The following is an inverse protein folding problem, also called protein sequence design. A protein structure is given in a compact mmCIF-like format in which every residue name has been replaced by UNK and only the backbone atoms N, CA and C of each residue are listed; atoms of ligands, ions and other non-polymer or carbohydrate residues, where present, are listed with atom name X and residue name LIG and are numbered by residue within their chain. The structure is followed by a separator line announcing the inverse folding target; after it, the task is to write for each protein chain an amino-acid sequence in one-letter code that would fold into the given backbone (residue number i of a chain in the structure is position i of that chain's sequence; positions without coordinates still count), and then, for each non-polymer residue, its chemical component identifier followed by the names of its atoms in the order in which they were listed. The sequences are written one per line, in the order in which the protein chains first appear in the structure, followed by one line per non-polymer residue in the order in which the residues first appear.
data_IF_055036840433
#
_entry.id   IF_055036840433
#
_cell.length_a   1.000
_cell.length_b   1.000
_cell.length_c   1.000
_cell.angle_alpha   90.00
_cell.angle_beta   90.00
_cell.angle_gamma   90.00
#
_symmetry.space_group_name_H-M   'P 1'
#
loop_
_entity.id
_entity.type
_entity.pdbx_description
1 polymer ?
#
# COMPACT_ATOMS: atom_id res chain seq x y z
N UNK A 1 46.86 -62.37 -37.27
CA UNK A 1 46.90 -60.95 -37.63
C UNK A 1 46.30 -59.94 -36.24
N UNK A 2 46.89 -59.53 -35.61
CA UNK A 2 46.15 -58.78 -34.74
C UNK A 2 46.33 -57.23 -35.20
N UNK A 3 44.67 -56.92 -35.45
CA UNK A 3 44.31 -55.87 -36.27
C UNK A 3 44.60 -55.03 -34.88
N UNK A 4 45.12 -53.66 -35.19
CA UNK A 4 45.27 -52.47 -34.18
C UNK A 4 43.91 -51.53 -34.62
N UNK A 5 42.94 -52.20 -33.73
CA UNK A 5 42.04 -51.00 -33.90
C UNK A 5 41.76 -49.71 -32.69
N UNK A 6 42.51 -50.03 -32.05
CA UNK A 6 42.94 -48.64 -30.88
C UNK A 6 42.79 -47.02 -31.91
N UNK A 7 42.95 -47.02 -32.93
CA UNK A 7 42.90 -45.56 -33.73
C UNK A 7 41.95 -45.38 -34.18
N UNK A 8 40.80 -46.22 -34.36
CA UNK A 8 39.63 -46.02 -35.23
C UNK A 8 38.65 -45.30 -34.13
N UNK A 9 38.76 -46.26 -32.50
CA UNK A 9 37.75 -46.04 -31.69
C UNK A 9 38.21 -44.15 -31.11
N UNK A 10 39.54 -43.91 -30.97
CA UNK A 10 39.97 -42.88 -30.52
C UNK A 10 39.65 -41.69 -31.34
N UNK A 11 39.23 -41.74 -32.79
CA UNK A 11 39.16 -40.82 -33.37
C UNK A 11 36.95 -40.76 -33.46
N UNK A 12 36.88 -42.00 -33.20
CA UNK A 12 35.03 -41.90 -33.24
C UNK A 12 34.74 -41.06 -31.91
N UNK A 13 35.65 -41.33 -30.30
CA UNK A 13 35.25 -40.77 -29.50
C UNK A 13 35.39 -39.22 -29.78
N UNK A 14 36.42 -38.81 -30.37
CA UNK A 14 36.60 -37.69 -30.67
C UNK A 14 35.63 -36.57 -31.13
N UNK A 15 35.24 -37.46 -32.53
CA UNK A 15 34.23 -37.20 -33.09
C UNK A 15 32.81 -36.78 -32.39
N UNK A 16 32.43 -37.68 -31.73
CA UNK A 16 31.44 -38.13 -31.61
C UNK A 16 30.98 -36.44 -29.91
N UNK A 17 32.21 -36.03 -29.21
CA UNK A 17 32.39 -35.44 -28.48
C UNK A 17 32.48 -33.63 -28.77
N UNK A 18 32.99 -33.92 -29.80
CA UNK A 18 32.95 -32.34 -30.83
C UNK A 18 31.12 -32.55 -30.92
N UNK A 19 31.05 -33.39 -31.79
CA UNK A 19 29.05 -33.22 -32.19
C UNK A 19 28.39 -32.60 -30.76
N UNK A 20 28.59 -33.48 -30.00
CA UNK A 20 27.47 -33.62 -28.66
C UNK A 20 28.14 -31.91 -28.01
N UNK A 21 29.19 -31.37 -28.28
CA UNK A 21 29.63 -29.45 -27.98
C UNK A 21 29.14 -28.75 -28.51
N UNK A 22 29.20 -29.19 -29.99
CA UNK A 22 28.13 -28.61 -30.81
C UNK A 22 27.01 -27.76 -30.80
N UNK A 23 26.21 -29.34 -30.49
CA UNK A 23 24.50 -29.04 -29.83
C UNK A 23 24.32 -28.60 -29.19
N UNK A 24 25.52 -28.76 -27.74
CA UNK A 24 24.66 -28.15 -26.43
C UNK A 24 24.94 -26.32 -26.99
N UNK A 25 26.17 -25.92 -27.57
CA UNK A 25 26.00 -24.40 -27.83
C UNK A 25 25.43 -23.89 -28.61
N UNK A 26 24.50 -24.75 -29.41
CA UNK A 26 23.09 -24.70 -30.63
C UNK A 26 22.02 -24.09 -29.20
N UNK A 27 21.92 -25.37 -28.66
CA UNK A 27 20.61 -24.89 -27.77
C UNK A 27 20.55 -24.21 -26.44
N UNK A 28 22.25 -23.82 -25.87
CA UNK A 28 22.62 -22.64 -25.30
C UNK A 28 21.67 -21.08 -25.86
N UNK A 29 22.19 -20.90 -27.31
CA UNK A 29 22.31 -19.80 -28.25
C UNK A 29 20.90 -19.73 -28.15
N UNK A 30 20.11 -20.89 -28.79
CA UNK A 30 18.47 -20.70 -28.77
C UNK A 30 18.04 -19.87 -27.04
N UNK A 31 18.09 -20.81 -25.94
CA UNK A 31 17.92 -20.42 -24.77
C UNK A 31 18.05 -18.87 -24.58
N UNK A 32 19.50 -18.32 -25.10
CA UNK A 32 19.43 -16.92 -24.64
C UNK A 32 18.66 -15.93 -26.03
N UNK A 33 18.78 -16.62 -27.13
CA UNK A 33 18.25 -15.59 -27.83
C UNK A 33 16.40 -15.10 -27.74
N UNK A 34 16.03 -17.15 -27.14
CA UNK A 34 14.36 -17.20 -26.75
C UNK A 34 14.25 -16.13 -25.37
N UNK A 35 15.06 -15.96 -24.47
CA UNK A 35 15.12 -15.18 -23.76
C UNK A 35 15.13 -13.89 -23.56
N UNK A 36 15.97 -13.25 -24.35
CA UNK A 36 16.25 -12.15 -24.81
C UNK A 36 15.54 -11.64 -26.19
N UNK A 37 14.58 -12.35 -26.75
CA UNK A 37 13.06 -11.53 -27.40
C UNK A 37 11.73 -11.41 -26.24
N UNK A 38 11.94 -12.26 -25.51
CA UNK A 38 10.51 -12.53 -24.57
C UNK A 38 10.57 -11.38 -23.98
N UNK A 39 12.43 -10.90 -23.04
CA UNK A 39 11.74 -9.37 -22.13
C UNK A 39 11.84 -8.34 -23.09
N UNK A 40 12.21 -8.59 -24.58
CA UNK A 40 12.10 -7.06 -24.98
C UNK A 40 10.58 -7.01 -25.47
N UNK A 41 9.81 -8.26 -25.64
CA UNK A 41 8.87 -8.61 -26.47
C UNK A 41 7.45 -8.22 -24.88
N UNK A 42 7.78 -8.45 -23.99
CA UNK A 42 6.67 -7.66 -22.72
C UNK A 42 7.20 -6.23 -22.64
N UNK A 43 8.43 -5.67 -22.36
CA UNK A 43 8.94 -4.65 -22.32
C UNK A 43 7.82 -3.54 -23.24
N UNK A 44 8.18 -3.65 -24.45
CA UNK A 44 7.19 -3.15 -26.13
C UNK A 44 5.97 -3.29 -25.80
N UNK A 45 5.41 -4.31 -25.21
CA UNK A 45 3.65 -4.75 -25.03
C UNK A 45 3.44 -4.20 -23.84
N UNK A 46 4.35 -3.86 -22.95
CA UNK A 46 3.25 -2.97 -21.23
C UNK A 46 3.53 -1.53 -21.97
N UNK A 47 4.64 -1.03 -22.71
CA UNK A 47 4.73 0.41 -23.33
C UNK A 47 3.58 0.46 -23.70
N UNK A 48 2.70 -0.22 -24.89
CA UNK A 48 1.97 0.35 -25.73
C UNK A 48 0.76 0.22 -24.80
N UNK A 49 0.03 -0.88 -24.33
CA UNK A 49 -0.41 -1.12 -23.10
C UNK A 49 -1.00 0.02 -22.28
N UNK A 50 -0.31 0.11 -21.55
CA UNK A 50 0.04 1.65 -20.86
C UNK A 50 0.11 3.00 -21.47
N UNK A 51 0.42 2.87 -23.08
CA UNK A 51 0.11 4.64 -22.95
C UNK A 51 -0.88 4.79 -23.93
N UNK A 52 -1.77 3.73 -24.73
CA UNK A 52 -3.00 3.84 -25.42
C UNK A 52 -3.60 4.85 -24.79
N UNK A 53 -3.88 4.11 -23.76
CA UNK A 53 -5.78 4.24 -23.09
C UNK A 53 -5.64 5.72 -22.19
N UNK A 54 -4.12 5.96 -22.00
CA UNK A 54 -3.67 7.23 -21.24
C UNK A 54 -4.07 8.28 -22.34
N UNK A 55 -3.16 8.15 -23.71
CA UNK A 55 -2.90 9.30 -24.47
C UNK A 55 -5.19 9.44 -24.87
N UNK A 56 -5.29 8.64 -25.05
CA UNK A 56 -7.04 8.51 -25.81
C UNK A 56 -7.17 9.63 -24.64
N UNK A 57 -7.17 9.18 -23.13
CA UNK A 57 -8.24 10.47 -22.31
C UNK A 57 -7.30 11.98 -22.29
N UNK A 58 -6.38 11.99 -22.45
CA UNK A 58 -5.56 12.98 -22.64
C UNK A 58 -5.87 14.02 -23.65
N UNK A 59 -5.88 13.43 -24.66
CA UNK A 59 -6.46 13.92 -25.92
C UNK A 59 -8.06 14.48 -25.88
N UNK A 60 -8.62 13.75 -25.44
CA UNK A 60 -10.69 13.93 -25.47
C UNK A 60 -10.56 15.29 -24.40
N UNK A 61 -9.98 14.62 -23.20
CA UNK A 61 -9.62 16.12 -22.01
C UNK A 61 -9.25 17.06 -22.53
N UNK A 62 -8.41 17.17 -23.44
CA UNK A 62 -7.32 18.52 -24.19
C UNK A 62 -8.75 19.24 -25.14
N UNK A 63 -9.11 18.22 -26.11
CA UNK A 63 -10.47 18.71 -26.61
C UNK A 63 -11.41 18.92 -26.22
N UNK A 64 -11.76 18.78 -25.30
CA UNK A 64 -13.01 19.11 -24.19
C UNK A 64 -12.83 20.10 -23.48
N UNK A 65 -11.48 20.47 -22.97
CA UNK A 65 -10.95 21.89 -22.35
C UNK A 65 -10.92 23.63 -23.52
N UNK A 66 -10.21 22.57 -24.87
CA UNK A 66 -10.58 23.65 -25.63
C UNK A 66 -11.61 24.40 -26.14
N UNK A 67 -12.51 23.27 -26.37
CA UNK A 67 -14.02 23.84 -26.10
C UNK A 67 -15.13 24.44 -25.20
N UNK A 68 -14.45 24.31 -24.06
CA UNK A 68 -15.15 24.93 -23.35
C UNK A 68 -15.00 26.03 -22.90
N UNK A 69 -14.00 26.67 -23.57
CA UNK A 69 -13.16 28.16 -23.88
C UNK A 69 -14.25 28.98 -24.66
N UNK A 70 -15.10 28.08 -25.22
CA UNK A 70 -16.36 28.26 -26.69
C UNK A 70 -17.61 27.40 -26.58
N UNK A 71 -18.61 28.01 -25.74
CA UNK A 71 -19.38 27.91 -25.75
C UNK A 71 -20.81 26.09 -25.81
N UNK A 72 -20.94 25.70 -24.81
CA UNK A 72 -22.22 24.49 -24.51
C UNK A 72 -23.11 24.64 -26.02
N UNK A 73 -23.12 23.60 -26.75
CA UNK A 73 -24.37 23.28 -27.74
C UNK A 73 -24.56 21.45 -28.01
N UNK A 74 -24.92 20.55 -27.68
CA UNK A 74 -25.20 19.27 -28.48
C UNK A 74 -24.91 18.49 -28.69
N UNK A 75 -24.86 17.13 -28.64
CA UNK A 75 -24.87 16.40 -29.72
C UNK A 75 -23.36 15.16 -29.69
N UNK A 76 -23.18 14.62 -28.77
CA UNK A 76 -22.35 13.50 -28.93
C UNK A 76 -21.93 12.98 -30.78
N UNK A 77 -21.52 13.56 -31.43
CA UNK A 77 -21.14 13.45 -32.83
C UNK A 77 -20.18 12.63 -33.52
N UNK A 78 -20.20 12.21 -34.56
CA UNK A 78 -19.10 11.37 -35.27
C UNK A 78 -17.66 12.45 -35.50
N UNK A 79 -17.88 13.64 -34.98
CA UNK A 79 -16.58 14.51 -34.96
C UNK A 79 -15.98 14.57 -33.30
N UNK A 80 -16.20 13.96 -32.48
CA UNK A 80 -15.29 13.53 -31.36
C UNK A 80 -14.22 12.47 -31.67
N UNK A 81 -14.82 11.31 -32.20
CA UNK A 81 -13.95 10.37 -32.70
C UNK A 81 -12.80 10.76 -33.91
N UNK A 82 -13.32 11.63 -34.82
CA UNK A 82 -12.21 12.32 -36.04
C UNK A 82 -11.22 13.23 -35.48
N UNK A 83 -11.53 13.96 -34.45
CA UNK A 83 -10.58 14.60 -33.53
C UNK A 83 -9.55 13.85 -32.62
N UNK A 84 -10.21 12.24 -32.19
CA UNK A 84 -8.88 11.08 -31.83
C UNK A 84 -8.28 10.83 -33.14
N UNK A 85 -8.50 11.19 -34.16
CA UNK A 85 -7.63 10.37 -35.28
C UNK A 85 -6.43 11.71 -35.73
N UNK A 86 -6.88 13.16 -35.43
CA UNK A 86 -6.11 13.96 -35.70
C UNK A 86 -6.64 14.58 -36.89
N UNK A 87 -7.65 13.97 -37.67
CA UNK A 87 -8.07 14.20 -39.08
C UNK A 87 -8.39 15.56 -39.16
N UNK A 88 -8.96 16.68 -38.93
CA UNK A 88 -9.19 18.48 -39.03
C UNK A 88 -8.49 19.10 -38.36
N UNK A 89 -7.25 18.63 -37.50
CA UNK A 89 -6.46 19.58 -36.74
C UNK A 89 -4.46 19.72 -37.39
N UNK A 90 -3.85 21.19 -37.41
CA UNK A 90 -3.11 20.80 -37.68
C UNK A 90 -2.27 20.44 -37.47
N UNK A 91 -0.76 20.40 -38.22
CA UNK A 91 0.25 19.28 -37.16
C UNK A 91 0.81 20.12 -36.05
N UNK A 92 1.21 21.46 -35.93
CA UNK A 92 1.10 22.07 -34.79
C UNK A 92 0.34 21.44 -33.66
N UNK A 93 -1.00 21.63 -33.87
CA UNK A 93 -1.87 21.40 -32.57
C UNK A 93 -1.89 20.06 -32.39
N UNK A 94 -1.79 18.52 -33.27
CA UNK A 94 -1.33 17.36 -33.33
C UNK A 94 0.41 17.29 -32.43
N UNK A 95 1.17 17.61 -32.71
CA UNK A 95 2.29 17.72 -32.23
C UNK A 95 2.25 18.25 -30.70
N UNK A 96 1.53 19.38 -30.42
CA UNK A 96 1.62 19.83 -29.21
C UNK A 96 -0.16 18.82 -28.08
N UNK A 97 -0.27 18.36 -28.97
CA UNK A 97 -1.40 17.34 -27.90
C UNK A 97 -0.45 15.77 -27.72
N UNK A 98 0.75 15.66 -28.63
CA UNK A 98 1.32 14.34 -28.08
C UNK A 98 2.73 14.71 -27.02
N UNK A 99 3.00 15.91 -27.16
CA UNK A 99 3.58 16.61 -26.15
C UNK A 99 2.99 16.80 -25.24
N UNK A 100 2.00 17.14 -24.83
CA UNK A 100 0.86 16.88 -23.51
C UNK A 100 0.60 15.52 -22.87
N UNK A 101 0.55 14.48 -24.15
CA UNK A 101 0.15 13.43 -23.70
C UNK A 101 1.39 11.95 -23.25
N UNK A 102 2.86 12.28 -23.96
CA UNK A 102 4.12 12.21 -23.89
C UNK A 102 4.27 12.77 -22.20
N UNK A 103 4.35 13.97 -21.48
CA UNK A 103 4.44 14.89 -20.72
C UNK A 103 3.47 14.39 -19.22
N UNK A 104 1.97 13.84 -19.75
CA UNK A 104 0.94 13.40 -18.62
C UNK A 104 1.67 11.80 -18.37
N UNK A 105 2.25 11.48 -19.91
CA UNK A 105 2.55 9.37 -19.24
C UNK A 105 3.82 9.27 -18.73
N UNK A 106 4.48 10.57 -18.77
CA UNK A 106 5.86 10.55 -17.56
C UNK A 106 5.29 10.95 -16.14
N UNK A 107 4.98 12.33 -16.07
CA UNK A 107 3.74 12.16 -14.37
C UNK A 107 3.27 11.20 -13.84
N UNK A 108 2.45 10.15 -14.66
CA UNK A 108 1.65 9.39 -14.56
C UNK A 108 2.96 8.32 -14.27
N UNK A 109 3.69 8.03 -14.59
CA UNK A 109 5.12 6.74 -14.51
C UNK A 109 5.40 7.10 -12.99
N UNK A 110 5.60 8.39 -12.52
CA UNK A 110 6.42 8.85 -11.65
C UNK A 110 4.92 9.00 -10.30
N UNK A 111 4.08 9.42 -10.68
CA UNK A 111 2.67 9.26 -9.64
C UNK A 111 2.68 7.63 -8.88
N UNK A 112 2.62 6.82 -9.66
CA UNK A 112 2.35 5.36 -10.37
C UNK A 112 3.82 4.84 -9.22
N UNK A 113 4.82 4.95 -9.52
CA UNK A 113 6.46 4.83 -8.91
C UNK A 113 5.65 5.34 -7.43
N UNK A 114 5.82 6.18 -7.24
CA UNK A 114 5.39 7.33 -5.40
C UNK A 114 4.41 6.52 -4.83
N UNK A 115 2.95 6.02 -5.92
CA UNK A 115 2.31 5.17 -4.72
C UNK A 115 2.34 4.18 -4.40
N UNK A 116 3.62 3.30 -5.45
CA UNK A 116 3.61 1.88 -4.84
C UNK A 116 5.11 2.24 -3.39
N UNK A 117 5.32 3.22 -3.95
CA UNK A 117 6.72 3.76 -2.57
C UNK A 117 5.70 3.99 -1.41
N UNK A 118 4.74 4.46 -1.50
CA UNK A 118 4.29 5.24 -0.01
C UNK A 118 3.17 4.33 0.57
N UNK A 119 3.07 3.04 -0.15
CA UNK A 119 2.22 1.96 0.30
C UNK A 119 3.24 1.01 1.44
N UNK A 120 4.78 1.20 0.79
CA UNK A 120 5.45 0.33 1.35
C UNK A 120 6.41 1.33 2.08
N UNK A 121 6.59 2.20 2.57
CA UNK A 121 6.96 3.46 2.99
C UNK A 121 6.86 3.29 4.47
N UNK A 122 7.90 2.96 5.29
CA UNK A 122 8.20 3.18 6.43
C UNK A 122 8.53 4.69 7.03
N UNK A 123 8.02 5.03 8.45
CA UNK A 123 8.28 6.16 8.87
C UNK A 123 9.37 6.61 8.96
N UNK A 124 10.36 5.97 9.19
CA UNK A 124 11.80 6.19 9.49
C UNK A 124 12.36 6.35 7.93
N UNK A 125 11.95 5.93 6.91
CA UNK A 125 12.34 5.88 5.51
C UNK A 125 11.83 7.35 4.56
N UNK A 126 10.41 7.48 4.95
CA UNK A 126 9.76 8.81 4.49
C UNK A 126 10.86 9.85 5.14
N UNK A 127 10.59 9.94 7.06
CA UNK A 127 11.45 10.48 7.60
C UNK A 127 12.63 11.69 6.61
N UNK A 128 13.53 10.47 6.28
CA UNK A 128 14.88 10.57 5.60
C UNK A 128 15.11 11.21 4.38
N UNK A 129 14.23 10.55 3.50
CA UNK A 129 14.03 10.34 2.20
C UNK A 129 13.37 11.81 1.15
N UNK A 130 12.29 11.99 1.52
CA UNK A 130 11.26 12.88 0.87
C UNK A 130 10.25 14.10 1.80
N UNK A 131 10.48 14.29 3.36
CA UNK A 131 10.19 15.07 4.04
C UNK A 131 10.38 16.34 3.54
N UNK A 132 11.86 17.00 3.82
CA UNK A 132 11.90 18.23 3.25
C UNK A 132 11.45 18.31 1.82
N UNK A 133 11.11 17.79 0.96
CA UNK A 133 10.67 17.55 0.00
C UNK A 133 9.16 17.70 -0.37
N UNK A 134 8.31 17.08 0.58
CA UNK A 134 7.01 17.30 0.68
C UNK A 134 6.75 18.61 1.45
N UNK A 135 7.44 18.88 2.81
CA UNK A 135 7.32 20.15 3.59
C UNK A 135 7.24 21.82 2.16
N UNK A 136 8.61 21.27 1.61
CA UNK A 136 8.62 22.74 0.66
C UNK A 136 7.42 22.53 -0.82
N UNK A 137 6.69 21.43 -0.77
CA UNK A 137 5.73 21.71 -1.42
C UNK A 137 4.61 21.90 -0.76
N UNK A 138 4.21 21.75 0.32
CA UNK A 138 3.29 22.06 1.10
C UNK A 138 3.27 23.40 1.27
N UNK A 139 3.96 24.04 1.82
CA UNK A 139 4.38 25.48 2.15
C UNK A 139 4.20 26.47 0.67
N UNK A 140 4.64 25.72 -0.35
CA UNK A 140 4.36 26.59 -1.89
C UNK A 140 2.89 26.57 -1.99
N UNK A 141 2.48 25.04 -1.47
CA UNK A 141 1.29 24.91 -2.00
C UNK A 141 0.16 26.39 -0.95
N UNK A 142 0.24 26.61 -0.11
CA UNK A 142 -0.62 27.27 1.02
C UNK A 142 0.01 28.79 0.65
N UNK A 143 0.92 28.87 0.51
CA UNK A 143 2.05 30.07 0.33
C UNK A 143 1.37 30.98 -1.16
N UNK A 144 0.92 29.98 -1.85
CA UNK A 144 -0.12 30.71 -3.53
C UNK A 144 1.24 30.29 -4.80
N UNK A 145 2.31 29.80 -4.44
CA UNK A 145 3.01 29.52 -5.80
C UNK A 145 2.33 28.38 -6.76
N UNK A 146 3.27 27.63 -7.41
CA UNK A 146 2.45 27.59 -8.66
C UNK A 146 2.76 25.77 -8.34
N UNK A 147 3.11 25.38 -7.60
CA UNK A 147 2.67 24.29 -6.81
C UNK A 147 1.08 24.24 -6.41
N UNK A 148 0.96 25.76 -6.04
CA UNK A 148 -0.85 25.70 -5.68
C UNK A 148 -1.70 25.95 -6.57
N UNK A 149 -1.34 26.59 -7.88
CA UNK A 149 -2.55 26.64 -8.65
C UNK A 149 -2.78 25.34 -9.56
N UNK A 150 -1.49 24.82 -9.58
CA UNK A 150 -2.23 23.57 -10.24
C UNK A 150 -2.68 22.51 -9.21
N UNK A 151 -2.79 22.56 -7.61
CA UNK A 151 -3.41 21.74 -6.66
C UNK A 151 -4.41 22.26 -5.86
N UNK A 152 -4.42 23.34 -6.37
CA UNK A 152 -6.07 24.46 -5.76
C UNK A 152 -7.43 23.43 -6.07
N UNK A 153 -7.23 22.99 -7.51
CA UNK A 153 -8.71 22.62 -7.89
C UNK A 153 -8.70 20.99 -7.36
N UNK A 154 -7.59 20.70 -7.36
CA UNK A 154 -7.54 19.07 -6.64
C UNK A 154 -8.41 19.10 -5.12
N UNK A 155 -7.82 20.06 -4.38
CA UNK A 155 -8.02 20.64 -2.78
C UNK A 155 -9.65 20.97 -2.87
N UNK A 156 -10.05 22.01 -3.26
CA UNK A 156 -11.67 22.00 -3.83
C UNK A 156 -12.65 20.50 -4.25
N UNK A 157 -11.74 19.82 -5.15
CA UNK A 157 -12.45 18.40 -5.11
C UNK A 157 -12.22 17.47 -4.17
N UNK A 158 -11.34 17.87 -3.15
CA UNK A 158 -11.44 16.48 -1.96
C UNK A 158 -12.16 17.31 -0.84
N UNK A 159 -12.52 18.64 -1.01
CA UNK A 159 -13.41 19.35 0.45
C UNK A 159 -14.85 19.29 -0.05
N UNK A 160 -15.42 19.13 -1.37
CA UNK A 160 -16.33 19.05 -2.33
C UNK A 160 -16.98 17.48 -2.14
N UNK A 161 -15.87 16.66 -1.99
CA UNK A 161 -16.57 15.23 -2.02
C UNK A 161 -15.87 14.50 -0.78
N UNK A 162 -16.29 14.36 0.56
CA UNK A 162 -15.44 14.03 1.54
C UNK A 162 -15.39 12.05 1.63
N UNK A 163 -15.92 11.23 0.73
CA UNK A 163 -15.69 10.25 0.19
C UNK A 163 -14.30 9.98 -0.46
N UNK A 164 -13.60 10.81 -0.71
CA UNK A 164 -12.50 10.72 -1.80
C UNK A 164 -10.77 11.29 -0.53
N UNK A 165 -10.00 10.12 -0.48
CA UNK A 165 -9.20 10.52 0.35
C UNK A 165 -8.12 11.34 0.47
N UNK A 166 -7.66 12.51 1.86
CA UNK A 166 -6.75 13.27 1.59
C UNK A 166 -5.51 12.84 1.12
N UNK A 167 -5.55 11.30 0.95
CA UNK A 167 -4.23 10.48 0.12
C UNK A 167 -3.79 10.83 -0.98
N UNK A 168 -5.26 11.47 -1.83
CA UNK A 168 -4.90 11.98 -3.21
C UNK A 168 -3.70 13.19 -2.93
N UNK A 169 -3.96 14.17 -1.91
CA UNK A 169 -3.25 15.05 -2.22
C UNK A 169 -1.98 14.75 -1.45
N UNK A 170 -2.18 13.88 -0.65
CA UNK A 170 -0.60 13.74 0.38
C UNK A 170 -0.18 13.44 -1.18
N UNK A 171 -0.32 11.88 -1.63
CA UNK A 171 0.48 11.60 -2.91
C UNK A 171 1.13 12.84 -3.92
N UNK A 172 0.15 13.80 -4.41
CA UNK A 172 0.03 14.90 -5.26
C UNK A 172 1.40 15.46 -4.61
N UNK A 173 1.33 15.72 -3.75
CA UNK A 173 2.48 16.57 -2.81
C UNK A 173 4.01 15.68 -2.94
N UNK A 174 3.46 14.47 -2.39
CA UNK A 174 4.47 13.43 -2.35
C UNK A 174 5.56 13.70 -3.81
N UNK A 175 5.00 13.36 -4.94
CA UNK A 175 5.44 13.27 -6.37
C UNK A 175 5.55 14.48 -7.41
N UNK A 176 4.75 15.34 -6.95
CA UNK A 176 5.00 16.90 -7.76
C UNK A 176 6.58 17.25 -7.69
N UNK A 177 7.69 16.64 -8.51
CA UNK A 177 9.31 17.51 -8.49
C UNK A 177 8.77 18.55 -9.36
N UNK A 178 9.85 19.43 -9.13
CA UNK A 178 9.97 20.54 -9.49
C UNK A 178 9.99 20.89 -11.48
N UNK A 179 10.78 19.82 -12.00
CA UNK A 179 10.33 19.21 -13.61
C UNK A 179 9.12 18.60 -13.86
N UNK A 180 8.41 18.29 -13.08
CA UNK A 180 6.82 18.10 -13.05
C UNK A 180 6.34 19.38 -13.16
N UNK A 181 6.05 20.27 -12.27
CA UNK A 181 5.98 21.19 -12.12
C UNK A 181 5.92 22.39 -13.59
N UNK A 182 7.24 22.16 -14.14
CA UNK A 182 7.79 22.76 -15.35
C UNK A 182 7.10 22.40 -16.18
N UNK A 183 6.98 21.09 -16.51
CA UNK A 183 5.96 20.65 -17.79
C UNK A 183 4.86 20.56 -17.78
N UNK A 184 4.22 20.46 -16.53
CA UNK A 184 2.24 20.29 -16.68
C UNK A 184 2.52 22.54 -17.17
N UNK A 185 3.41 23.02 -16.75
CA UNK A 185 3.37 24.97 -17.05
C UNK A 185 3.40 24.77 -18.94
N UNK A 186 4.51 24.45 -18.89
CA UNK A 186 4.92 23.94 -20.55
C UNK A 186 3.43 23.97 -21.33
N UNK A 187 3.01 22.87 -21.02
CA UNK A 187 2.27 22.12 -22.02
C UNK A 187 0.34 22.29 -21.78
N UNK A 188 0.07 23.50 -20.61
CA UNK A 188 -0.93 23.75 -20.40
C UNK A 188 -1.67 22.97 -19.99
N UNK A 189 -1.19 21.91 -18.95
CA UNK A 189 -1.92 20.75 -18.29
C UNK A 189 -2.76 20.95 -17.29
N UNK A 190 -2.44 22.67 -16.75
CA UNK A 190 -3.35 22.84 -15.19
C UNK A 190 -4.20 22.16 -15.27
N UNK A 191 -5.26 22.93 -16.08
CA UNK A 191 -6.99 22.43 -16.11
C UNK A 191 -7.36 20.87 -16.00
N UNK A 192 -6.89 20.24 -16.85
CA UNK A 192 -6.65 19.28 -17.63
C UNK A 192 -6.01 17.31 -15.99
N UNK A 193 -5.12 18.27 -15.32
CA UNK A 193 -4.41 17.38 -14.34
C UNK A 193 -5.23 17.15 -12.92
N UNK A 194 -6.35 18.10 -12.86
CA UNK A 194 -7.29 17.60 -11.46
C UNK A 194 -8.50 16.73 -12.46
N UNK A 195 -9.08 16.44 -13.50
CA UNK A 195 -9.67 15.94 -13.87
C UNK A 195 -8.88 14.24 -14.13
N UNK A 196 -7.70 14.44 -14.71
CA UNK A 196 -7.09 13.38 -14.96
C UNK A 196 -6.22 12.39 -14.05
N UNK A 197 -6.07 13.47 -12.81
CA UNK A 197 -5.26 12.53 -11.61
C UNK A 197 -6.36 11.41 -10.66
N UNK A 198 -7.38 11.63 -10.43
CA UNK A 198 -8.35 10.55 -9.91
C UNK A 198 -8.27 9.39 -11.31
N UNK A 199 -8.79 9.86 -12.13
CA UNK A 199 -9.26 8.47 -13.32
C UNK A 199 -8.07 7.65 -13.11
N UNK A 200 -6.48 8.49 -13.59
CA UNK A 200 -5.54 7.42 -14.04
C UNK A 200 -4.57 6.92 -12.44
N UNK A 201 -5.01 7.18 -11.51
CA UNK A 201 -4.26 6.50 -10.24
C UNK A 201 -5.37 5.76 -9.56
N UNK A 202 -6.39 6.35 -9.69
CA UNK A 202 -7.16 5.15 -8.54
C UNK A 202 -6.96 4.95 -7.39
N UNK A 203 -7.68 4.38 -6.31
CA UNK A 203 -7.29 4.23 -4.83
C UNK A 203 -6.06 4.08 -5.02
N UNK A 204 -5.65 5.50 -3.43
CA UNK A 204 -4.04 5.25 -3.09
C UNK A 204 -4.59 4.60 -1.42
N UNK A 205 -3.66 3.53 -1.41
CA UNK A 205 -3.27 3.31 0.32
C UNK A 205 -2.10 3.80 0.94
N UNK A 206 -1.93 4.67 1.66
CA UNK A 206 -0.89 5.03 2.58
C UNK A 206 -0.73 4.48 4.14
N UNK A 207 0.31 3.69 4.25
CA UNK A 207 1.18 2.93 5.63
C UNK A 207 0.24 4.46 6.75
N UNK A 208 -0.25 3.69 7.40
CA UNK A 208 -1.21 4.68 8.62
C UNK A 208 -0.02 5.83 9.25
N UNK A 209 1.20 5.26 10.01
CA UNK A 209 1.78 6.13 10.10
C UNK A 209 2.60 7.38 9.49
N UNK A 210 3.17 6.82 8.06
CA UNK A 210 3.46 7.41 7.03
C UNK A 210 2.29 8.64 6.89
N UNK A 211 1.29 8.42 6.49
CA UNK A 211 -0.10 9.22 6.54
C UNK A 211 -0.04 9.83 7.77
N UNK A 212 -0.12 9.92 8.91
CA UNK A 212 -0.29 10.57 9.81
C UNK A 212 1.29 11.51 10.00
N UNK A 213 2.53 10.87 9.77
CA UNK A 213 3.36 11.91 9.82
C UNK A 213 2.97 13.01 8.59
N UNK A 214 2.89 12.91 7.69
CA UNK A 214 2.19 14.07 6.55
C UNK A 214 1.32 14.90 6.95
N UNK A 215 0.61 14.02 7.54
CA UNK A 215 -0.83 15.23 7.67
C UNK A 215 -0.25 15.93 9.11
N UNK A 216 0.64 15.57 10.01
CA UNK A 216 1.24 16.93 11.22
C UNK A 216 1.79 17.70 9.99
N UNK A 217 2.73 17.60 9.33
CA UNK A 217 3.44 18.29 8.74
C UNK A 217 2.52 19.20 7.91
N UNK A 218 1.38 18.98 7.71
CA UNK A 218 0.51 19.78 6.84
C UNK A 218 0.00 20.85 7.67
N UNK A 219 -0.28 20.38 8.79
CA UNK A 219 -1.40 20.49 9.90
C UNK A 219 -0.05 21.98 10.52
N UNK A 220 0.85 21.65 10.72
CA UNK A 220 1.99 22.73 11.29
C UNK A 220 2.00 23.76 10.19
N UNK A 221 2.12 23.24 8.68
CA UNK A 221 2.40 24.26 8.16
C UNK A 221 0.95 25.39 7.73
N UNK A 222 -0.17 24.68 7.77
CA UNK A 222 -1.31 25.27 8.01
C UNK A 222 -1.34 26.31 8.73
N UNK A 223 -1.00 25.87 10.71
CA UNK A 223 -1.20 26.92 11.79
C UNK A 223 -0.16 28.23 11.47
N UNK A 224 1.04 28.37 10.68
CA UNK A 224 1.87 29.18 10.15
C UNK A 224 1.44 30.14 8.99
N UNK A 225 0.04 29.55 8.71
CA UNK A 225 -0.47 30.64 7.56
C UNK A 225 -1.41 30.81 7.32
N UNK A 226 -2.20 32.06 7.19
CA UNK A 226 -3.31 32.43 6.86
C UNK A 226 -4.08 32.54 5.52
N UNK A 227 -3.64 31.70 4.58
CA UNK A 227 -4.31 31.71 3.33
C UNK A 227 -5.47 31.34 2.73
N UNK A 228 -6.84 31.79 2.36
CA UNK A 228 -7.95 30.53 1.89
C UNK A 228 -7.65 29.19 1.72
N UNK A 229 -6.40 28.84 0.89
CA UNK A 229 -6.15 27.39 0.42
C UNK A 229 -5.89 27.31 1.86
N UNK A 230 -5.49 27.73 2.89
CA UNK A 230 -4.96 27.14 4.20
C UNK A 230 -6.12 26.20 4.83
N UNK A 231 -7.26 27.39 4.87
CA UNK A 231 -8.61 26.87 5.68
C UNK A 231 -9.11 25.66 4.34
N UNK A 232 -9.10 25.59 3.45
CA UNK A 232 -9.21 25.08 2.90
C UNK A 232 -8.47 23.15 3.07
N UNK A 233 -7.43 22.99 3.30
CA UNK A 233 -6.49 22.34 3.25
C UNK A 233 -6.79 21.52 4.63
N UNK A 234 -7.03 23.07 5.61
CA UNK A 234 -7.14 22.40 7.48
C UNK A 234 -8.77 21.52 7.62
N UNK A 235 -9.29 22.13 6.69
CA UNK A 235 -10.92 21.79 6.77
C UNK A 235 -11.22 20.32 6.32
N UNK A 236 -9.83 19.70 5.54
CA UNK A 236 -9.62 18.42 5.28
C UNK A 236 -9.20 17.70 5.89
N UNK A 237 -7.93 17.79 6.57
CA UNK A 237 -7.39 17.31 7.84
C UNK A 237 -8.34 16.51 8.70
N UNK A 238 -8.41 15.32 9.01
CA UNK A 238 -8.82 14.68 10.42
C UNK A 238 -8.72 15.35 11.47
N UNK A 239 -9.73 16.02 12.34
CA UNK A 239 -9.30 16.82 13.74
C UNK A 239 -8.42 16.18 14.46
N UNK A 240 -7.57 17.29 15.10
CA UNK A 240 -6.31 16.65 15.89
C UNK A 240 -7.05 15.61 16.93
N UNK A 241 -6.16 14.67 16.82
CA UNK A 241 -6.33 13.66 17.67
C UNK A 241 -5.77 14.41 19.50
N UNK A 242 -6.89 14.21 19.68
CA UNK A 242 -6.96 15.00 20.90
C UNK A 242 -5.60 15.10 21.86
N UNK A 243 -4.38 15.87 22.29
CA UNK A 243 -3.00 15.38 22.16
C UNK A 243 -2.90 15.35 23.56
N UNK A 244 -3.90 14.27 23.94
CA UNK A 244 -2.92 12.91 24.85
C UNK A 244 -2.40 12.30 23.92
N UNK A 245 -1.06 12.83 23.82
CA UNK A 245 -0.10 11.77 24.02
C UNK A 245 -0.72 10.67 24.59
N UNK A 246 -0.69 9.69 24.83
CA UNK A 246 -0.51 8.52 25.41
C UNK A 246 0.79 8.38 25.99
N UNK A 247 1.39 9.41 26.91
CA UNK A 247 2.15 9.36 28.50
C UNK A 247 1.37 8.50 29.27
N UNK A 248 1.12 7.35 28.97
CA UNK A 248 0.62 6.37 29.93
C UNK A 248 2.09 6.31 30.94
N UNK A 249 1.57 7.59 31.85
CA UNK A 249 2.45 7.79 33.07
C UNK A 249 1.29 7.30 34.00
N UNK A 250 1.32 5.84 33.89
CA UNK A 250 1.05 5.54 35.21
C UNK A 250 2.39 4.56 35.43
N UNK A 251 3.41 4.92 36.32
CA UNK A 251 4.40 4.80 36.90
C UNK A 251 3.34 3.47 37.49
N UNK A 252 3.21 2.00 37.41
CA UNK A 252 3.21 1.01 37.73
C UNK A 252 4.37 0.57 38.71
N UNK A 253 3.31 0.86 40.23
CA UNK A 253 4.96 0.32 41.22
C UNK A 253 5.09 -1.27 40.73
N UNK A 254 6.77 -1.33 40.44
CA UNK A 254 7.49 -2.36 40.25
C UNK A 254 7.10 -3.38 41.56
N UNK A 255 6.28 -3.43 41.39
CA UNK A 255 6.15 -4.92 42.84
C UNK A 255 5.04 -5.25 43.22
N UNK A 256 3.82 -4.75 42.38
CA UNK A 256 2.42 -5.15 42.62
C UNK A 256 2.07 -6.40 41.11
N UNK A 257 1.15 -7.49 42.10
CA UNK A 257 0.80 -8.40 40.45
C UNK A 257 0.09 -7.37 39.66
N UNK A 258 -0.01 -7.83 38.22
CA UNK A 258 -1.01 -6.96 37.38
C UNK A 258 -2.31 -7.89 37.71
N UNK A 259 -3.32 -6.76 38.11
CA UNK A 259 -4.78 -6.75 38.25
C UNK A 259 -5.20 -5.95 37.25
N UNK A 260 -6.23 -6.73 36.19
CA UNK A 260 -6.86 -5.86 35.04
C UNK A 260 -7.96 -4.92 35.73
N UNK A 261 -7.93 -3.81 35.02
CA UNK A 261 -9.09 -2.53 35.65
C UNK A 261 -10.35 -3.74 34.91
N UNK A 262 -11.44 -2.98 35.67
CA UNK A 262 -12.77 -3.84 35.55
C UNK A 262 -12.92 -2.76 33.86
N UNK A 263 -12.97 -2.19 33.63
CA UNK A 263 -13.69 -1.36 32.24
C UNK A 263 -12.42 -2.15 30.95
N UNK A 264 -11.24 -3.03 31.59
CA UNK A 264 -10.63 -3.72 30.75
C UNK A 264 -11.16 -5.34 30.24
N UNK A 265 -11.91 -5.31 31.32
CA UNK A 265 -12.79 -6.62 31.02
C UNK A 265 -14.23 -7.01 30.51
N UNK A 266 -14.57 -6.28 30.14
CA UNK A 266 -15.85 -5.81 29.33
C UNK A 266 -15.77 -6.40 27.92
N UNK A 267 -16.57 -7.68 27.68
CA UNK A 267 -16.41 -8.65 26.50
C UNK A 267 -17.04 -7.56 25.25
N UNK A 268 -16.99 -7.68 24.06
CA UNK A 268 -17.08 -7.28 23.08
C UNK A 268 -18.57 -8.11 22.66
N UNK A 269 -19.16 -7.26 22.26
CA UNK A 269 -20.92 -7.23 21.61
C UNK A 269 -20.15 -8.48 20.48
N UNK A 270 -20.89 -9.22 20.51
CA UNK A 270 -20.99 -9.93 19.32
C UNK A 270 -22.04 -10.19 18.32
N UNK A 271 -21.94 -10.24 17.17
CA UNK A 271 -23.51 -9.86 16.46
C UNK A 271 -23.77 -11.24 15.44
N UNK A 272 -24.80 -11.74 15.19
CA UNK A 272 -24.79 -12.76 14.37
C UNK A 272 -24.47 -12.46 13.12
N UNK A 273 -24.09 -11.25 12.63
CA UNK A 273 -22.87 -11.14 11.05
C UNK A 273 -21.71 -11.07 11.33
N UNK A 274 -21.47 -11.24 12.54
CA UNK A 274 -19.65 -11.18 13.13
C UNK A 274 -18.79 -12.30 12.37
N UNK A 275 -18.10 -12.20 11.25
CA UNK A 275 -16.81 -13.22 11.13
C UNK A 275 -15.99 -13.57 12.09
N UNK A 276 -15.37 -14.67 12.01
CA UNK A 276 -14.75 -15.39 12.69
C UNK A 276 -13.04 -14.51 13.00
N UNK A 277 -12.57 -14.03 13.91
CA UNK A 277 -11.40 -12.94 13.35
C UNK A 277 -10.49 -13.82 13.28
N UNK A 278 -9.57 -12.70 11.76
CA UNK A 278 -8.55 -14.40 10.99
C UNK A 278 -7.51 -13.97 11.90
N UNK A 279 -7.35 -15.56 12.53
CA UNK A 279 -5.67 -16.18 12.54
C UNK A 279 -4.68 -16.06 12.12
N UNK A 280 -3.96 -14.96 12.21
CA UNK A 280 -2.72 -14.11 12.02
C UNK A 280 -2.13 -15.54 10.45
N UNK A 281 -2.61 -15.67 9.21
CA UNK A 281 -1.88 -16.74 8.26
C UNK A 281 -0.59 -16.25 8.01
N UNK A 282 0.09 -15.62 8.60
CA UNK A 282 1.53 -14.64 7.11
C UNK A 282 2.57 -14.83 8.27
N UNK A 283 2.73 -15.82 9.68
CA UNK A 283 3.99 -15.75 10.15
C UNK A 283 4.85 -17.22 9.42
N UNK A 284 5.92 -17.21 8.88
CA UNK A 284 6.33 -18.25 8.02
C UNK A 284 6.85 -19.36 9.24
N UNK A 285 5.82 -19.76 10.58
CA UNK A 285 6.08 -21.23 10.88
C UNK A 285 6.03 -22.38 9.95
N UNK A 286 6.75 -23.49 10.36
CA UNK A 286 6.34 -24.69 9.86
C UNK A 286 5.13 -25.71 10.37
N UNK A 287 4.89 -25.77 11.99
CA UNK A 287 3.69 -26.12 11.96
C UNK A 287 3.31 -25.24 12.69
N UNK A 288 1.34 -24.94 12.46
CA UNK A 288 0.80 -24.16 13.35
C UNK A 288 -0.48 -25.49 13.86
N UNK A 289 -0.57 -25.48 15.11
CA UNK A 289 -1.63 -26.26 15.98
C UNK A 289 -3.22 -24.73 16.63
N UNK A 290 -3.83 -25.26 16.53
CA UNK A 290 -4.91 -24.00 16.61
C UNK A 290 -6.06 -25.29 17.72
N UNK A 291 -7.08 -24.72 17.91
CA UNK A 291 -8.18 -25.19 18.36
C UNK A 291 -7.42 -25.70 19.68
N UNK A 292 -7.11 -25.45 20.79
CA UNK A 292 -7.11 -26.00 22.03
C UNK A 292 -7.98 -26.30 22.76
N UNK A 293 -7.57 -26.81 23.97
CA UNK A 293 -9.19 -27.52 24.54
C UNK A 293 -9.53 -25.85 25.29
N UNK A 294 -10.38 -25.41 25.75
CA UNK A 294 -10.51 -23.99 26.47
C UNK A 294 -10.85 -24.76 27.74
N UNK A 295 -11.35 -25.86 28.21
CA UNK A 295 -11.42 -26.21 29.78
C UNK A 295 -10.24 -26.45 30.38
N UNK A 296 -9.31 -26.96 29.12
CA UNK A 296 -7.91 -27.01 30.03
C UNK A 296 -7.07 -25.72 29.93
N UNK A 297 -7.46 -24.78 29.59
CA UNK A 297 -6.80 -23.05 30.08
C UNK A 297 -6.46 -23.16 31.20
N UNK A 298 -7.57 -23.49 32.26
CA UNK A 298 -7.81 -22.75 33.67
C UNK A 298 -6.37 -23.84 34.65
N UNK A 299 -6.13 -25.15 33.63
CA UNK A 299 -4.82 -25.96 34.48
C UNK A 299 -3.96 -25.21 34.22
N UNK A 300 -3.70 -24.24 33.19
CA UNK A 300 -2.46 -23.84 32.36
C UNK A 300 -1.86 -22.53 32.93
N UNK A 301 -3.12 -21.85 32.58
CA UNK A 301 -3.41 -20.25 33.09
C UNK A 301 -4.12 -20.13 34.40
N UNK A 302 -3.93 -20.13 35.28
CA UNK A 302 -4.88 -19.80 36.86
C UNK A 302 -6.13 -18.66 36.38
N UNK A 303 -7.20 -18.97 36.85
CA UNK A 303 -8.17 -17.98 37.01
C UNK A 303 -7.85 -16.69 37.56
N UNK A 304 -6.62 -16.80 38.33
CA UNK A 304 -6.94 -14.98 38.39
C UNK A 304 -5.72 -14.36 37.34
N UNK A 305 -5.18 -15.22 36.52
CA UNK A 305 -4.02 -14.64 35.40
C UNK A 305 -4.61 -13.76 34.64
N UNK A 306 -3.68 -12.55 34.64
CA UNK A 306 -4.68 -11.50 33.51
C UNK A 306 -4.89 -12.42 31.98
N UNK A 307 -3.76 -13.26 31.58
CA UNK A 307 -3.79 -13.66 30.45
C UNK A 307 -4.76 -14.56 29.82
N UNK A 308 -5.61 -15.13 31.33
CA UNK A 308 -6.69 -15.50 30.96
C UNK A 308 -7.66 -14.99 30.98
N UNK A 309 -8.33 -13.86 31.86
CA UNK A 309 -8.82 -12.96 32.12
C UNK A 309 -9.31 -12.01 30.39
N UNK A 310 -7.94 -11.66 30.12
CA UNK A 310 -7.96 -10.71 29.09
C UNK A 310 -8.02 -11.95 28.11
N UNK A 311 -8.36 -13.54 27.84
CA UNK A 311 -8.67 -14.55 26.84
C UNK A 311 -10.03 -14.37 26.63
N UNK A 312 -10.08 -14.40 28.23
CA UNK A 312 -12.06 -14.61 28.38
C UNK A 312 -12.93 -13.73 27.52
N UNK A 313 -12.31 -12.35 27.47
CA UNK A 313 -12.76 -10.77 27.18
C UNK A 313 -12.24 -10.90 25.37
N UNK A 314 -11.53 -12.00 24.73
CA UNK A 314 -11.01 -11.58 23.56
C UNK A 314 -12.29 -11.84 22.76
N UNK A 315 -12.65 -11.22 21.69
CA UNK A 315 -13.16 -11.19 20.59
C UNK A 315 -13.38 -12.62 19.97
N UNK A 316 -12.22 -13.31 19.65
CA UNK A 316 -12.70 -14.66 19.36
C UNK A 316 -13.31 -15.62 20.08
N UNK A 317 -12.60 -15.62 21.64
CA UNK A 317 -13.22 -16.70 22.67
C UNK A 317 -14.67 -16.42 22.83
N UNK A 318 -15.25 -15.25 22.93
CA UNK A 318 -16.53 -14.49 22.73
C UNK A 318 -18.10 -15.15 21.69
N UNK A 319 -17.05 -15.01 20.69
CA UNK A 319 -17.52 -15.69 19.74
C UNK A 319 -17.59 -17.08 19.40
N UNK A 320 -16.76 -17.97 19.95
CA UNK A 320 -16.25 -19.11 20.30
C UNK A 320 -17.83 -19.99 21.03
N UNK A 321 -17.71 -18.62 22.03
CA UNK A 321 -18.84 -19.70 23.25
C UNK A 321 -19.88 -19.11 22.97
N UNK A 322 -20.22 -18.24 22.15
CA UNK A 322 -21.63 -18.11 21.59
C UNK A 322 -22.12 -19.12 20.45
N UNK A 323 -21.28 -19.43 19.53
CA UNK A 323 -21.04 -20.89 18.41
C UNK A 323 -21.09 -21.79 19.13
N UNK A 324 -20.56 -22.43 20.23
CA UNK A 324 -20.77 -23.38 21.05
C UNK A 324 -22.31 -23.77 21.79
N UNK A 325 -22.97 -22.40 21.97
CA UNK A 325 -24.20 -22.52 22.88
C UNK A 325 -25.43 -22.20 21.75
N UNK A 326 -24.81 -22.29 20.31
CA UNK A 326 -25.84 -22.34 19.18
C UNK A 326 -25.98 -23.58 18.81
N UNK A 327 -24.50 -24.65 18.75
CA UNK A 327 -24.41 -25.96 18.62
C UNK A 327 -24.93 -27.00 19.60
N UNK A 328 -25.63 -27.64 19.37
CA UNK A 328 -26.43 -29.06 20.64
C UNK A 328 -25.41 -29.79 20.45
N UNK A 329 -24.11 -30.23 19.67
CA UNK A 329 -23.16 -31.10 19.28
C UNK A 329 -21.79 -31.17 20.37
N UNK A 330 -21.44 -30.29 20.69
CA UNK A 330 -19.92 -29.91 21.18
C UNK A 330 -19.93 -30.35 22.43
N UNK A 331 -20.02 -31.21 23.14
CA UNK A 331 -18.93 -31.48 24.58
C UNK A 331 -17.81 -31.22 25.00
N UNK A 332 -16.78 -30.93 23.83
CA UNK A 332 -15.76 -30.36 23.80
C UNK A 332 -15.61 -28.87 23.34
N UNK A 333 -15.17 -28.10 24.36
CA UNK A 333 -14.66 -26.46 24.40
C UNK A 333 -13.53 -26.92 23.60
N UNK A 334 -13.58 -26.19 22.37
CA UNK A 334 -12.37 -25.77 21.46
C UNK A 334 -12.34 -24.04 21.07
N UNK A 335 -10.76 -23.97 20.97
CA UNK A 335 -10.60 -22.37 20.99
C UNK A 335 -9.79 -22.33 20.48
N UNK A 336 -9.31 -21.25 19.81
CA UNK A 336 -8.23 -20.53 18.53
C UNK A 336 -7.85 -19.82 19.13
N UNK A 337 -8.34 -18.74 20.15
CA UNK A 337 -7.59 -17.67 21.25
C UNK A 337 -6.28 -18.16 21.16
N UNK A 338 -6.05 -19.78 21.61
CA UNK A 338 -4.55 -19.51 21.26
C UNK A 338 -3.93 -20.99 21.03
N UNK A 339 -2.64 -20.29 20.06
CA UNK A 339 -1.98 -21.51 19.48
C UNK A 339 -0.89 -21.98 19.49
N UNK A 340 -0.28 -22.70 19.38
CA UNK A 340 1.48 -23.46 19.34
C UNK A 340 2.05 -23.28 17.83
N UNK A 341 3.34 -22.11 18.33
CA UNK A 341 3.93 -21.95 16.46
C UNK A 341 5.22 -22.53 17.37
N UNK A 342 5.39 -24.21 16.33
CA UNK A 342 6.36 -24.52 16.40
C UNK A 342 7.37 -24.72 15.14
N UNK A 343 8.64 -24.54 15.88
CA UNK A 343 9.80 -24.53 14.40
C UNK A 343 9.95 -25.61 13.89
N UNK A 344 10.62 -26.04 12.95
CA UNK A 344 10.79 -27.55 12.40
C UNK A 344 12.73 -27.82 12.93
N UNK A 345 12.99 -26.85 14.24
CA UNK A 345 14.50 -27.51 14.67
C UNK A 345 14.27 -27.46 16.07
N UNK A 346 15.00 -28.42 16.30
CA UNK A 346 14.71 -28.63 18.11
C UNK A 346 15.76 -27.83 19.18
N UNK A 347 16.34 -27.07 17.91
CA UNK A 347 17.38 -26.04 19.02
C UNK A 347 16.22 -24.27 18.80
N UNK A 348 15.02 -24.67 18.58
CA UNK A 348 14.25 -23.07 18.44
C UNK A 348 13.11 -23.22 19.65
N UNK A 349 13.02 -22.50 20.47
CA UNK A 349 11.79 -22.83 21.19
C UNK A 349 10.30 -22.06 20.18
N UNK A 350 9.13 -23.44 21.05
CA UNK A 350 8.00 -23.19 21.10
C UNK A 350 7.71 -22.25 21.52
N UNK A 351 6.74 -21.21 20.12
CA UNK A 351 6.45 -20.22 20.57
C UNK A 351 4.25 -20.46 20.71
N UNK A 352 4.14 -19.07 22.15
CA UNK A 352 2.63 -19.63 22.11
C UNK A 352 1.44 -17.92 21.78
N UNK A 353 0.74 -18.15 21.06
CA UNK A 353 0.26 -16.82 20.73
C UNK A 353 -1.10 -16.88 21.52
N UNK A 354 -0.85 -16.09 22.57
CA UNK A 354 -2.65 -15.29 22.76
C UNK A 354 -3.61 -14.18 22.31
N UNK A 355 -4.32 -14.67 21.92
CA UNK A 355 -5.51 -13.73 21.65
C UNK A 355 -6.36 -13.11 22.76
N UNK A 356 -6.12 -12.16 23.37
CA UNK A 356 -6.86 -11.37 24.06
C UNK A 356 -7.57 -10.15 23.80
N UNK A 357 -8.70 -9.90 24.60
CA UNK A 357 -9.40 -8.84 24.59
C UNK A 357 -8.59 -6.98 24.48
N UNK A 358 -8.94 -6.44 23.27
CA UNK A 358 -7.79 -5.15 22.72
C UNK A 358 -7.68 -4.22 24.21
N UNK A 359 -8.62 -3.97 25.26
CA UNK A 359 -8.25 -3.56 26.18
C UNK A 359 -7.11 -3.47 27.47
N UNK A 360 -7.70 -5.27 27.30
CA UNK A 360 -6.93 -6.57 28.25
C UNK A 360 -5.04 -6.28 27.80
N UNK A 361 -5.18 -6.52 26.18
CA UNK A 361 -3.94 -7.07 25.87
C UNK A 361 -3.54 -5.22 25.89
N UNK A 362 -3.52 -4.25 26.03
CA UNK A 362 -3.18 -2.63 26.28
C UNK A 362 -2.57 -2.71 27.89
N UNK A 363 -3.29 -3.09 29.02
CA UNK A 363 -2.95 -3.59 30.30
C UNK A 363 -2.10 -4.43 30.72
N UNK A 364 -1.96 -5.28 29.99
CA UNK A 364 -0.63 -6.13 29.72
C UNK A 364 0.65 -5.97 29.06
N UNK A 365 0.34 -5.15 27.96
CA UNK A 365 1.37 -4.77 27.23
C UNK A 365 2.43 -3.61 27.80
N UNK A 366 1.68 -2.75 28.84
CA UNK A 366 1.88 -1.85 29.42
C UNK A 366 2.77 -1.99 30.74
N UNK A 367 1.86 -3.23 31.45
CA UNK A 367 2.86 -4.05 32.39
C UNK A 367 3.77 -4.32 32.15
N UNK A 368 4.56 -5.36 31.48
CA UNK A 368 5.28 -5.95 31.15
C UNK A 368 6.47 -5.03 30.34
N UNK A 369 5.90 -4.30 30.03
CA UNK A 369 6.58 -3.10 29.42
C UNK A 369 7.39 -2.76 28.32
N UNK A 370 6.86 -4.45 27.31
CA UNK A 370 6.54 -4.36 26.12
C UNK A 370 7.47 -3.61 25.17
N UNK A 371 8.48 -3.30 24.42
CA UNK A 371 9.00 -2.33 23.57
C UNK A 371 8.79 -2.66 22.25
N UNK A 372 8.09 -1.31 21.46
CA UNK A 372 7.94 -1.59 19.96
C UNK A 372 9.60 -2.36 19.53
N UNK A 373 9.22 -3.10 18.60
CA UNK A 373 10.35 -4.08 17.55
C UNK A 373 11.23 -2.77 16.64
N UNK A 374 10.62 -1.91 16.73
CA UNK A 374 11.04 -0.67 15.91
C UNK A 374 12.41 -0.34 17.37
N UNK A 375 12.16 -0.14 18.57
CA UNK A 375 13.31 0.24 18.91
C UNK A 375 14.20 -0.80 19.57
N UNK A 376 14.81 -1.35 18.55
CA UNK A 376 15.50 -2.97 19.20
C UNK A 376 16.51 -3.04 17.71
N UNK A 377 15.96 -2.25 16.80
CA UNK A 377 16.41 -2.53 15.51
C UNK A 377 17.42 -1.06 15.04
#
# INVERSE_FOLDING_TARGET
MKLNATPVFVVLLVVLLVVLLVVLLVVLLVAVLRATLHASLTAILSAVLVTVPTARVVVLLMAKSSRSSQAQRAGVSVAEDTAIFGLNDTLSTHQQRLQAATAFATLRGSIERNKTLLSTLTKRNAQRRRRDYFETNAKELVQGGDVSRILSPLVELCSSRPERPIDWLLLALFSLTETCVTNIKEQSLFDVFVELFPRAIGECSIFRETREMFIDVLREICRQNTSGITQMVADLLPPEPSNKKRRFANAISHSDPLVLKPESLVCPVITREDTAPNLNPDRGAVFQFVAARGDKLEGVLPCTSPFLQGIHTGRQWCWERQKDAESLSSDEMRTGAICAMIPDNDQADISFVLTVGYKAGWDIVQYLEFRSSEMER
#
